data_IF_938169627160
#
_entry.id   IF_938169627160
#
_cell.length_a   1.000
_cell.length_b   1.000
_cell.length_c   1.000
_cell.angle_alpha   90.00
_cell.angle_beta   90.00
_cell.angle_gamma   90.00
#
_symmetry.space_group_name_H-M   'P 1'
#
loop_
_entity.id
_entity.type
_entity.pdbx_description
1 polymer ?
#
# COMPACT_ATOMS: atom_id res chain seq x y z
N UNK A 1 12.95 9.66 9.55
CA UNK A 1 13.51 8.93 9.69
C UNK A 1 13.06 7.16 9.52
N UNK A 2 13.44 6.88 8.15
CA UNK A 2 12.81 6.14 7.67
C UNK A 2 12.13 4.49 8.56
N UNK A 3 11.28 4.89 9.47
CA UNK A 3 10.69 3.68 10.27
C UNK A 3 9.35 2.65 9.65
N UNK A 4 8.28 3.65 8.84
CA UNK A 4 7.34 2.79 8.23
C UNK A 4 7.54 2.18 6.26
N UNK A 5 8.62 2.76 6.12
CA UNK A 5 9.29 2.53 4.46
C UNK A 5 10.31 2.70 4.33
N UNK A 6 11.40 2.63 3.10
CA UNK A 6 12.37 2.45 2.54
C UNK A 6 12.56 2.89 1.38
N UNK A 7 12.87 3.97 1.44
CA UNK A 7 13.75 4.97 -0.14
C UNK A 7 14.99 4.15 -1.11
N UNK A 8 15.44 3.46 -0.24
CA UNK A 8 16.59 2.56 -1.01
C UNK A 8 16.56 2.50 -2.94
N UNK A 9 15.57 1.53 -3.14
CA UNK A 9 15.15 1.26 -4.70
C UNK A 9 14.97 2.79 -5.17
N UNK A 10 13.68 2.98 -4.49
CA UNK A 10 13.60 4.55 -5.24
C UNK A 10 14.96 5.58 -5.58
N UNK A 11 15.72 5.60 -4.27
CA UNK A 11 17.15 6.16 -4.56
C UNK A 11 18.03 5.59 -5.67
N UNK A 12 17.99 4.60 -5.84
CA UNK A 12 19.07 3.50 -6.70
C UNK A 12 18.21 3.60 -8.15
N UNK A 13 16.50 4.05 -8.27
CA UNK A 13 16.16 4.37 -9.82
C UNK A 13 15.84 5.87 -9.76
N UNK A 14 16.74 6.26 -8.96
CA UNK A 14 16.35 7.98 -9.39
C UNK A 14 18.13 8.22 -9.43
N UNK A 15 19.01 7.41 -9.38
CA UNK A 15 20.56 8.09 -9.21
C UNK A 15 20.71 9.61 -8.88
N UNK A 16 20.51 9.60 -7.79
CA UNK A 16 20.60 11.09 -6.82
C UNK A 16 19.56 12.07 -7.73
N UNK A 17 18.46 11.91 -8.41
CA UNK A 17 17.66 12.74 -8.50
C UNK A 17 16.86 13.31 -7.45
N UNK A 18 16.55 14.12 -7.24
CA UNK A 18 15.95 14.26 -5.89
C UNK A 18 14.68 14.70 -5.84
N UNK A 19 14.26 15.29 -7.14
CA UNK A 19 13.21 16.02 -7.68
C UNK A 19 12.16 14.67 -8.37
N UNK A 20 12.87 14.00 -8.68
CA UNK A 20 12.24 12.32 -9.25
C UNK A 20 11.72 11.82 -7.46
N UNK A 21 13.09 11.79 -6.37
CA UNK A 21 12.18 11.09 -5.03
C UNK A 21 11.13 12.06 -4.53
N UNK A 22 11.31 13.22 -4.91
CA UNK A 22 9.60 13.80 -4.19
C UNK A 22 8.69 13.68 -5.05
N UNK A 23 9.06 12.98 -6.68
CA UNK A 23 7.45 13.07 -7.53
C UNK A 23 7.25 11.43 -6.71
N UNK A 24 7.65 10.99 -6.59
CA UNK A 24 7.52 9.18 -6.17
C UNK A 24 7.02 9.16 -5.11
N UNK A 25 7.06 9.76 -4.03
CA UNK A 25 6.73 10.36 -2.66
C UNK A 25 5.44 11.02 -2.63
N UNK A 26 5.25 12.08 -3.61
CA UNK A 26 4.09 12.34 -3.73
C UNK A 26 2.87 11.90 -4.24
N UNK A 27 3.35 10.79 -5.46
CA UNK A 27 2.73 10.07 -6.19
C UNK A 27 2.08 8.87 -4.96
N UNK A 28 2.91 7.61 -4.20
CA UNK A 28 2.46 7.42 -2.86
C UNK A 28 1.34 7.76 -2.26
N UNK A 29 1.52 9.40 -1.45
CA UNK A 29 0.62 10.12 -1.01
C UNK A 29 -0.59 9.92 -1.44
N UNK A 30 -0.60 10.32 -3.03
CA UNK A 30 -1.90 10.56 -3.65
C UNK A 30 -2.59 9.05 -3.86
N UNK A 31 -1.96 8.12 -4.31
CA UNK A 31 -2.61 6.54 -4.85
C UNK A 31 -2.84 5.87 -3.82
N UNK A 32 -1.79 5.68 -3.15
CA UNK A 32 -2.04 4.71 -2.30
C UNK A 32 -2.72 4.39 -1.02
N UNK A 33 -3.33 5.84 -0.03
CA UNK A 33 -4.65 6.00 0.49
C UNK A 33 -5.14 5.69 0.16
N UNK A 34 -5.90 6.17 -0.90
CA UNK A 34 -7.18 6.23 -1.71
C UNK A 34 -7.29 4.53 -2.27
N UNK A 35 -6.12 3.58 -2.87
CA UNK A 35 -6.29 2.54 -3.33
C UNK A 35 -6.89 1.55 -2.02
N UNK A 36 -6.52 2.03 -1.03
CA UNK A 36 -6.48 1.55 0.73
C UNK A 36 -7.64 1.93 1.10
N UNK A 37 -8.58 2.96 1.02
CA UNK A 37 -9.63 3.03 1.00
C UNK A 37 -10.57 2.29 0.38
N UNK A 38 -10.58 2.14 -0.97
CA UNK A 38 -11.15 1.37 -1.76
C UNK A 38 -10.98 -0.01 -1.15
N UNK A 39 -9.80 -0.70 -1.19
CA UNK A 39 -9.79 -2.23 -0.62
C UNK A 39 -10.62 -2.22 0.30
N UNK A 40 -10.34 -1.18 1.83
CA UNK A 40 -11.82 -1.46 2.94
C UNK A 40 -12.53 -1.64 2.60
N UNK A 41 -13.05 -0.56 1.60
CA UNK A 41 -14.98 -0.86 1.34
C UNK A 41 -15.39 -1.80 1.07
N UNK A 42 -14.59 -2.60 -0.15
CA UNK A 42 -14.20 -3.36 -1.04
C UNK A 42 -14.97 -5.01 -0.36
N UNK A 43 -13.86 -4.77 0.66
CA UNK A 43 -13.51 -6.07 1.94
C UNK A 43 -15.40 -6.23 2.71
N UNK A 44 -15.45 -4.99 3.04
CA UNK A 44 -16.96 -4.63 3.59
C UNK A 44 -18.19 -5.16 3.17
N UNK A 45 -17.89 -4.99 1.94
CA UNK A 45 -19.30 -5.08 1.08
C UNK A 45 -18.94 -6.80 0.19
N UNK A 46 -17.86 -7.19 0.78
CA UNK A 46 -17.81 -8.42 -0.37
C UNK A 46 -17.89 -8.38 -1.67
N UNK A 47 -17.28 -7.20 -2.15
CA UNK A 47 -16.59 -7.49 -3.27
C UNK A 47 -15.64 -7.70 -3.77
N UNK A 48 -15.56 -8.89 -3.80
CA UNK A 48 -14.03 -9.67 -3.93
C UNK A 48 -13.36 -9.15 -5.30
N UNK A 49 -14.34 -9.04 -6.32
CA UNK A 49 -13.66 -8.14 -8.02
C UNK A 49 -12.50 -6.79 -7.84
N UNK A 50 -13.29 -5.94 -6.83
CA UNK A 50 -12.53 -4.97 -6.12
C UNK A 50 -11.61 -5.29 -5.25
N UNK A 51 -11.94 -6.24 -4.63
CA UNK A 51 -10.65 -6.74 -3.72
C UNK A 51 -9.25 -7.03 -4.03
N UNK A 52 -9.63 -8.20 -5.30
CA UNK A 52 -8.62 -8.11 -5.82
C UNK A 52 -7.66 -7.36 -6.90
N UNK A 53 -8.83 -6.26 -7.46
CA UNK A 53 -7.93 -5.13 -8.20
C UNK A 53 -6.80 -4.18 -7.24
N UNK A 54 -7.78 -3.96 -6.34
CA UNK A 54 -7.65 -2.27 -5.42
C UNK A 54 -6.39 -3.43 -5.08
N UNK A 55 -6.14 -4.34 -4.55
CA UNK A 55 -4.66 -5.15 -3.55
C UNK A 55 -3.53 -4.96 -4.75
N UNK A 56 -3.97 -5.81 -5.54
CA UNK A 56 -3.21 -5.86 -7.17
C UNK A 56 -2.53 -4.35 -7.05
N UNK A 57 -3.07 -3.71 -7.32
CA UNK A 57 -2.59 -2.40 -7.83
C UNK A 57 -1.94 -1.78 -6.99
N UNK A 58 -1.88 -1.42 -5.68
CA UNK A 58 -1.13 -1.41 -4.41
C UNK A 58 0.08 -2.12 -4.45
N UNK A 59 0.50 -3.15 -4.40
CA UNK A 59 1.28 -4.28 -4.76
C UNK A 59 2.88 -3.37 -5.35
N UNK A 60 2.80 -3.36 -5.93
CA UNK A 60 4.26 -2.30 -6.50
C UNK A 60 4.80 -1.33 -5.80
N UNK A 61 3.81 -1.09 -5.26
CA UNK A 61 4.28 0.44 -4.53
C UNK A 61 4.44 -0.01 -2.97
N UNK A 62 3.67 -0.62 -2.55
CA UNK A 62 3.91 -1.78 -1.39
C UNK A 62 5.57 -2.02 -0.89
N UNK A 63 5.75 -2.96 -2.27
CA UNK A 63 7.20 -3.79 -2.61
C UNK A 63 8.27 -2.60 -2.62
N UNK A 64 7.94 -1.45 -3.47
CA UNK A 64 8.97 -0.94 -3.35
C UNK A 64 9.20 0.04 -2.36
N UNK A 65 7.89 0.74 -1.29
CA UNK A 65 8.41 1.34 -0.52
C UNK A 65 9.09 0.65 0.76
N UNK A 66 8.76 -1.16 0.72
CA UNK A 66 8.84 -2.07 1.92
C UNK A 66 8.10 -1.60 3.03
N UNK A 67 6.36 -1.43 3.28
CA UNK A 67 6.11 -0.81 3.91
C UNK A 67 5.77 -2.19 5.15
N UNK A 68 6.47 -3.44 4.75
CA UNK A 68 6.57 -4.37 5.41
C UNK A 68 5.25 -5.36 5.38
N UNK A 69 3.89 -5.42 4.58
CA UNK A 69 2.84 -5.79 4.54
C UNK A 69 2.51 -6.13 3.31
N UNK A 70 3.37 -6.64 2.45
CA UNK A 70 3.43 -7.29 1.33
C UNK A 70 2.17 -8.57 1.63
N UNK A 71 2.55 -9.62 2.33
CA UNK A 71 2.30 -10.59 2.39
C UNK A 71 1.23 -10.72 2.56
N UNK A 72 0.07 -9.64 3.48
CA UNK A 72 -0.96 -9.11 4.14
C UNK A 72 -1.57 -9.25 3.17
N UNK A 73 -0.74 -8.10 2.39
CA UNK A 73 -1.86 -7.90 0.91
C UNK A 73 -2.35 -9.16 -0.07
N UNK A 74 -1.40 -9.27 -0.35
CA UNK A 74 -1.02 -10.62 -0.93
C UNK A 74 -2.48 -11.60 -0.27
N UNK A 75 -2.58 -11.86 0.90
CA UNK A 75 -3.47 -12.78 1.75
C UNK A 75 -4.77 -12.08 1.48
N UNK A 76 -5.24 -10.90 1.65
CA UNK A 76 -6.51 -9.67 0.99
C UNK A 76 -6.87 -9.94 -0.30
N UNK A 77 -5.33 -9.92 -1.56
CA UNK A 77 -5.93 -10.00 -2.76
C UNK A 77 -6.19 -11.40 -3.74
N UNK A 78 -6.17 -12.58 -2.67
CA UNK A 78 -6.32 -13.86 -3.24
C UNK A 78 -7.19 -14.38 -2.27
N UNK A 79 -7.95 -13.55 -1.17
CA UNK A 79 -9.50 -13.50 -1.08
C UNK A 79 -10.14 -13.32 -1.63
N UNK A 80 -10.14 -12.17 -2.12
CA UNK A 80 -10.46 -11.51 -3.53
C UNK A 80 -10.85 -12.17 -4.49
N UNK A 81 -9.40 -12.43 -5.15
CA UNK A 81 -9.19 -13.93 -6.51
C UNK A 81 -10.11 -14.86 -6.57
N UNK A 82 -9.82 -15.74 -5.45
CA UNK A 82 -10.83 -17.01 -5.43
C UNK A 82 -12.18 -17.33 -4.94
N UNK A 83 -12.35 -15.79 -4.46
CA UNK A 83 -13.72 -15.53 -3.73
C UNK A 83 -14.05 -16.48 -2.83
N UNK A 84 -13.04 -16.35 -1.33
CA UNK A 84 -12.68 -17.20 -0.45
C UNK A 84 -13.54 -17.16 0.69
N UNK A 85 -14.97 -17.08 0.14
CA UNK A 85 -16.17 -16.30 1.19
C UNK A 85 -16.45 -17.22 2.40
N UNK A 86 -15.25 -18.45 2.45
CA UNK A 86 -15.42 -18.94 4.33
C UNK A 86 -14.17 -18.23 4.91
N UNK A 87 -13.27 -17.92 4.50
CA UNK A 87 -12.37 -17.14 4.98
C UNK A 87 -12.50 -15.57 5.59
N UNK A 88 -11.71 -14.88 6.77
CA UNK A 88 -11.99 -14.08 7.28
C UNK A 88 -10.71 -13.56 7.10
N UNK A 89 -10.66 -12.22 6.61
CA UNK A 89 -9.35 -11.17 6.38
C UNK A 89 -9.41 -10.08 6.92
N UNK A 90 -10.16 -9.62 7.86
CA UNK A 90 -10.08 -8.39 8.46
C UNK A 90 -8.57 -8.20 9.29
N UNK A 91 -7.84 -9.16 9.76
CA UNK A 91 -7.05 -8.86 10.49
C UNK A 91 -5.46 -8.47 9.48
N UNK A 92 -5.54 -9.18 8.39
CA UNK A 92 -4.44 -8.80 7.15
C UNK A 92 -4.90 -7.09 6.29
N UNK A 93 -6.46 -7.25 6.67
CA UNK A 93 -6.60 -6.07 5.81
C UNK A 93 -6.10 -4.70 6.56
N UNK A 94 -6.89 -4.58 8.00
CA UNK A 94 -6.51 -3.95 9.82
C UNK A 94 -4.71 -3.93 9.40
N UNK A 95 -4.02 -4.70 8.69
CA UNK A 95 -2.48 -4.70 8.81
C UNK A 95 -1.96 -3.55 7.51
N UNK A 96 -2.39 -4.05 7.05
CA UNK A 96 -2.50 -3.35 5.61
C UNK A 96 -2.36 -1.73 5.92
N UNK A 97 -3.86 -1.62 6.34
CA UNK A 97 -4.41 -0.08 6.40
C UNK A 97 -3.54 0.56 7.59
N UNK A 98 -3.28 0.06 8.38
CA UNK A 98 -2.16 0.80 9.52
C UNK A 98 -1.29 1.01 8.68
N UNK A 99 -0.31 0.02 8.19
CA UNK A 99 0.69 0.67 7.36
C UNK A 99 0.67 1.88 6.62
N UNK A 100 -0.21 1.85 5.66
CA UNK A 100 -0.26 2.91 4.78
C UNK A 100 -0.83 3.95 5.65
N UNK A 101 -1.30 4.20 6.58
CA UNK A 101 -1.78 5.27 7.34
C UNK A 101 -0.54 5.64 7.75
N UNK A 102 0.43 4.95 8.41
CA UNK A 102 1.61 5.07 9.18
C UNK A 102 2.70 5.67 7.94
N UNK A 103 2.98 5.01 7.11
CA UNK A 103 3.77 5.61 5.90
C UNK A 103 3.05 6.76 5.28
N UNK A 104 1.89 6.97 5.19
CA UNK A 104 1.16 8.53 4.81
C UNK A 104 1.85 9.74 5.60
N UNK A 105 1.32 9.23 6.67
CA UNK A 105 1.72 10.44 8.06
C UNK A 105 3.45 10.96 7.96
N UNK A 106 4.14 9.30 7.68
CA UNK A 106 5.49 9.78 8.17
C UNK A 106 6.42 10.16 6.87
N UNK A 107 5.47 10.08 5.62
CA UNK A 107 6.22 10.33 4.20
C UNK A 107 5.62 11.69 3.93
N UNK A 108 4.69 12.46 4.53
CA UNK A 108 4.23 13.91 5.17
C UNK A 108 5.20 14.51 5.40
N UNK A 109 5.67 14.10 6.45
CA UNK A 109 6.28 14.42 7.95
C UNK A 109 8.09 14.98 7.21
N UNK A 110 8.44 13.66 6.74
CA UNK A 110 10.37 13.56 5.74
C UNK A 110 10.32 14.82 4.88
N UNK A 111 8.95 14.50 3.98
CA UNK A 111 8.97 15.29 2.52
C UNK A 111 8.75 16.87 2.83
N UNK A 112 7.89 17.14 3.65
CA UNK A 112 6.68 18.38 4.17
C UNK A 112 5.84 18.64 3.33
N UNK A 113 5.17 17.33 3.23
CA UNK A 113 4.10 17.65 2.14
C UNK A 113 2.73 17.26 2.71
#
# INVERSE_FOLDING_TARGET
MENNYKLYRVRELADGDEDFIMAIAAAFLEEVPEDAARLKKAVAEADYYTTYQAAHKMKPTIDLFELGVLQELITVQDWGKFEKKDEDVSAQLQLVLEAVERTTEEIKNDFNL
#
